data_IF_069807718462
#
_entry.id   IF_069807718462
#
_cell.length_a   1.000
_cell.length_b   1.000
_cell.length_c   1.000
_cell.angle_alpha   90.00
_cell.angle_beta   90.00
_cell.angle_gamma   90.00
#
_symmetry.space_group_name_H-M   'P 1'
#
loop_
_entity.id
_entity.type
_entity.pdbx_description
1 polymer ?
#
# COMPACT_ATOMS: atom_id res chain seq x y z
N UNK A 1 8.08 18.57 37.10
CA UNK A 1 8.70 17.17 36.42
C UNK A 1 8.59 17.59 34.77
N UNK A 2 9.85 17.54 33.94
CA UNK A 2 9.75 18.08 32.64
C UNK A 2 9.20 16.93 31.70
N UNK A 3 8.54 17.26 30.98
CA UNK A 3 7.69 16.89 29.92
C UNK A 3 9.19 16.17 29.07
N UNK A 4 9.89 14.92 29.38
CA UNK A 4 10.66 14.02 28.45
C UNK A 4 10.00 14.08 27.31
N UNK A 5 10.26 15.15 26.54
CA UNK A 5 10.30 15.28 24.70
C UNK A 5 11.53 14.02 24.06
N UNK A 6 10.56 12.87 23.49
CA UNK A 6 11.39 11.76 22.99
C UNK A 6 11.66 12.81 20.99
N UNK A 7 12.78 12.71 20.71
CA UNK A 7 13.05 12.87 19.49
C UNK A 7 12.37 11.94 18.46
N UNK A 8 11.75 12.64 17.33
CA UNK A 8 10.73 11.78 16.41
C UNK A 8 10.92 12.09 15.25
N UNK A 9 11.46 11.29 14.10
CA UNK A 9 11.71 11.67 12.72
C UNK A 9 10.77 11.10 12.03
N UNK A 10 10.46 11.70 11.00
CA UNK A 10 9.54 11.54 10.08
C UNK A 10 10.41 11.23 8.60
N UNK A 11 10.71 10.45 8.35
CA UNK A 11 10.91 10.07 6.54
C UNK A 11 9.52 9.84 5.80
N UNK A 12 9.88 11.06 4.51
CA UNK A 12 9.15 10.13 3.26
C UNK A 12 9.93 9.98 2.22
N UNK A 13 9.05 9.06 1.50
CA UNK A 13 9.76 7.70 0.48
C UNK A 13 8.70 8.02 -0.59
N UNK A 14 9.34 8.28 -1.86
CA UNK A 14 8.24 8.33 -3.13
C UNK A 14 9.40 7.29 -3.79
N UNK A 15 9.50 6.31 -4.13
CA UNK A 15 10.16 5.00 -5.43
C UNK A 15 9.54 5.03 -6.32
N UNK A 16 10.25 5.41 -7.12
CA UNK A 16 10.06 5.49 -8.95
C UNK A 16 9.82 4.21 -9.43
N UNK A 17 8.47 4.70 -10.20
CA UNK A 17 8.03 3.66 -11.35
C UNK A 17 8.49 3.28 -12.45
N UNK A 18 9.61 2.71 -12.11
CA UNK A 18 10.19 1.79 -13.86
C UNK A 18 10.60 0.31 -13.23
N UNK A 19 9.78 -0.31 -14.38
CA UNK A 19 9.29 -1.76 -14.53
C UNK A 19 9.51 -2.57 -13.39
N UNK A 20 8.47 -3.47 -13.30
CA UNK A 20 8.03 -4.30 -11.91
C UNK A 20 9.56 -5.46 -11.24
N UNK A 21 10.08 -5.09 -12.05
CA UNK A 21 11.35 -6.81 -11.65
C UNK A 21 12.31 -6.72 -11.46
N UNK A 22 12.94 -5.46 -12.20
CA UNK A 22 14.12 -4.86 -11.77
C UNK A 22 14.27 -4.19 -10.34
N UNK A 23 13.18 -3.88 -10.54
CA UNK A 23 13.10 -2.25 -9.40
C UNK A 23 12.60 -3.00 -8.31
N UNK A 24 12.04 -3.89 -8.07
CA UNK A 24 11.85 -4.41 -6.46
C UNK A 24 13.41 -4.88 -5.54
N UNK A 25 14.39 -5.52 -6.73
CA UNK A 25 15.34 -5.06 -6.39
C UNK A 25 16.24 -3.84 -5.75
N UNK A 26 15.99 -2.85 -6.65
CA UNK A 26 16.50 -1.34 -6.35
C UNK A 26 15.94 -0.97 -5.63
N UNK A 27 14.36 -0.75 -5.22
CA UNK A 27 13.73 0.16 -4.42
C UNK A 27 13.91 -0.45 -3.10
N UNK A 28 14.46 -2.38 -2.66
CA UNK A 28 14.75 -2.90 -1.70
C UNK A 28 16.63 -2.37 -0.99
N UNK A 29 17.09 -1.90 -2.10
CA UNK A 29 18.52 -1.78 -2.04
C UNK A 29 18.76 -0.11 -1.50
N UNK A 30 17.70 0.77 -2.36
CA UNK A 30 17.68 1.80 -1.80
C UNK A 30 17.45 2.09 -0.77
N UNK A 31 16.02 1.60 0.19
CA UNK A 31 15.60 1.12 1.43
C UNK A 31 16.58 0.78 2.29
N UNK A 32 16.87 -0.24 2.18
CA UNK A 32 18.04 -0.95 2.79
C UNK A 32 19.44 0.09 3.53
N UNK A 33 19.90 0.83 2.15
CA UNK A 33 21.05 1.88 2.17
C UNK A 33 20.21 3.14 3.23
N UNK A 34 19.38 3.37 2.94
CA UNK A 34 18.36 4.87 3.93
C UNK A 34 18.35 4.04 5.51
N UNK A 35 17.77 2.95 5.47
CA UNK A 35 17.61 2.13 6.96
C UNK A 35 19.15 2.20 7.23
N UNK A 36 20.27 1.61 6.53
CA UNK A 36 21.63 1.77 7.56
C UNK A 36 22.20 3.26 7.84
N UNK A 37 21.77 3.93 7.56
CA UNK A 37 22.07 5.66 7.92
C UNK A 37 21.27 6.16 9.01
N UNK A 38 19.92 5.26 8.67
CA UNK A 38 19.09 5.79 9.90
C UNK A 38 19.30 4.90 11.19
N UNK A 39 20.50 3.39 11.16
CA UNK A 39 20.29 3.19 12.22
C UNK A 39 22.12 3.10 12.42
N UNK A 40 22.92 4.03 12.20
CA UNK A 40 23.91 4.14 11.80
C UNK A 40 24.43 4.44 13.13
N UNK A 41 23.69 5.23 14.39
CA UNK A 41 23.83 5.45 15.57
C UNK A 41 23.02 4.74 16.52
N UNK A 42 23.59 4.17 17.57
CA UNK A 42 23.12 3.69 18.94
C UNK A 42 21.94 4.33 19.38
N UNK A 43 22.07 5.52 19.24
CA UNK A 43 20.69 6.42 19.87
C UNK A 43 19.72 6.97 18.99
N UNK A 44 20.14 6.20 17.59
CA UNK A 44 19.19 6.34 16.54
C UNK A 44 17.77 6.48 17.26
N UNK A 45 16.93 8.06 16.88
CA UNK A 45 15.36 8.15 17.43
C UNK A 45 14.64 7.50 16.60
N UNK A 46 13.33 7.43 17.32
CA UNK A 46 12.08 6.93 17.06
C UNK A 46 12.16 7.24 15.64
N UNK A 47 11.22 6.30 14.24
CA UNK A 47 11.28 6.91 13.15
C UNK A 47 10.19 6.33 12.65
N UNK A 48 9.00 7.10 11.76
CA UNK A 48 8.46 6.69 10.88
C UNK A 48 8.73 7.10 9.41
N UNK A 49 8.96 6.07 8.35
CA UNK A 49 8.96 6.17 7.10
C UNK A 49 7.71 5.81 6.72
N UNK A 50 7.32 7.00 5.57
CA UNK A 50 5.76 6.77 4.80
C UNK A 50 5.60 7.27 3.40
N UNK A 51 4.84 7.06 2.89
CA UNK A 51 4.42 7.46 1.41
C UNK A 51 4.69 6.59 0.10
N UNK A 52 4.69 7.15 -0.92
CA UNK A 52 4.66 5.79 -2.16
C UNK A 52 5.78 5.02 -1.86
N UNK A 53 5.58 3.92 -1.75
CA UNK A 53 6.90 3.03 -1.84
C UNK A 53 6.79 2.39 -3.40
N UNK A 54 6.14 2.56 -3.61
CA UNK A 54 5.53 2.03 -4.98
C UNK A 54 5.42 0.14 -4.63
N UNK A 55 5.09 -0.21 -3.70
CA UNK A 55 5.11 -2.07 -3.51
C UNK A 55 4.20 -2.74 -4.25
N UNK A 56 4.23 -3.72 -4.95
CA UNK A 56 3.83 -4.12 -6.28
C UNK A 56 3.14 -5.37 -5.23
N UNK A 57 1.55 -5.98 -5.15
CA UNK A 57 1.43 -7.37 -5.47
C UNK A 57 2.50 -8.16 -6.66
N UNK A 58 2.66 -9.25 -6.15
CA UNK A 58 2.96 -10.30 -6.86
C UNK A 58 2.24 -10.60 -7.81
N UNK A 59 2.53 -10.08 -8.92
CA UNK A 59 1.36 -10.17 -9.78
C UNK A 59 1.45 -11.64 -10.46
N UNK A 60 2.72 -12.22 -11.02
CA UNK A 60 2.78 -13.63 -11.08
C UNK A 60 2.11 -14.17 -10.44
N UNK A 61 1.74 -14.36 -9.02
CA UNK A 61 1.67 -15.30 -8.35
C UNK A 61 0.10 -14.98 -8.12
N UNK A 62 -0.86 -14.06 -8.33
CA UNK A 62 -1.94 -13.00 -8.24
C UNK A 62 -2.41 -14.13 -9.81
N UNK A 63 -2.58 -14.18 -10.57
CA UNK A 63 -2.12 -14.46 -12.22
C UNK A 63 -2.46 -15.72 -11.76
N UNK A 64 -1.16 -16.30 -11.50
CA UNK A 64 -1.22 -17.74 -11.50
C UNK A 64 -3.09 -18.30 -10.58
N UNK A 65 -3.22 -17.52 -9.35
CA UNK A 65 -3.96 -18.28 -8.56
C UNK A 65 -5.55 -17.39 -9.35
N UNK A 66 -5.52 -16.71 -10.23
CA UNK A 66 -6.84 -16.35 -10.86
C UNK A 66 -7.09 -17.34 -12.16
N UNK A 67 -6.15 -18.01 -12.58
CA UNK A 67 -6.11 -18.72 -13.75
C UNK A 67 -6.61 -20.23 -13.43
N UNK A 68 -5.84 -20.70 -12.10
CA UNK A 68 -6.36 -21.96 -12.07
C UNK A 68 -7.22 -23.06 -12.72
N UNK A 69 -8.23 -22.15 -13.04
CA UNK A 69 -9.41 -22.66 -14.13
C UNK A 69 -9.59 -22.49 -15.19
N UNK A 70 -8.82 -21.91 -15.49
CA UNK A 70 -9.12 -21.04 -16.91
C UNK A 70 -8.11 -21.30 -17.73
N UNK A 71 -8.70 -20.70 -19.18
CA UNK A 71 -7.18 -21.67 -21.02
C UNK A 71 -7.16 -20.23 -21.08
N UNK A 72 -5.37 -20.40 -20.84
CA UNK A 72 -4.92 -19.58 -22.16
C UNK A 72 -5.14 -18.90 -23.33
N UNK A 73 -4.89 -18.15 -23.86
CA UNK A 73 -4.84 -17.87 -25.46
C UNK A 73 -3.87 -16.82 -25.41
N UNK A 74 -2.96 -16.69 -26.21
CA UNK A 74 -1.85 -16.02 -26.41
C UNK A 74 -2.74 -15.19 -27.99
N UNK A 75 -2.99 -13.64 -27.84
CA UNK A 75 -2.90 -13.01 -29.12
C UNK A 75 -1.77 -12.07 -29.40
N UNK A 76 -1.62 -12.63 -30.77
CA UNK A 76 -0.52 -10.94 -31.33
C UNK A 76 -1.09 -10.73 -32.19
N UNK A 77 -1.86 -9.30 -32.41
CA UNK A 77 -1.70 -8.55 -33.14
C UNK A 77 -0.97 -7.71 -33.99
N UNK A 78 -0.51 -8.48 -35.37
CA UNK A 78 0.28 -7.84 -36.26
C UNK A 78 2.27 -8.18 -35.17
N UNK A 79 2.58 -7.65 -36.22
CA UNK A 79 4.20 -8.24 -36.24
C UNK A 79 5.29 -7.09 -35.17
N UNK A 80 4.12 -6.48 -34.21
CA UNK A 80 4.89 -5.50 -33.11
C UNK A 80 4.72 -6.24 -31.47
N UNK A 81 5.86 -6.75 -30.73
CA UNK A 81 5.89 -7.53 -29.57
C UNK A 81 5.11 -6.30 -28.19
N UNK A 82 4.50 -4.74 -28.74
CA UNK A 82 4.44 -3.81 -27.98
C UNK A 82 2.67 -4.68 -28.24
N UNK A 83 2.05 -5.27 -28.82
CA UNK A 83 0.70 -5.62 -28.93
C UNK A 83 0.23 -7.51 -28.42
N UNK A 84 1.38 -7.53 -27.61
CA UNK A 84 1.28 -9.30 -26.97
C UNK A 84 -0.04 -9.18 -25.92
N UNK A 85 -0.86 -9.69 -26.00
CA UNK A 85 -1.90 -10.26 -25.09
C UNK A 85 -2.23 -11.09 -24.53
N UNK A 86 -2.18 -11.66 -23.29
CA UNK A 86 -2.54 -12.81 -23.08
C UNK A 86 -4.53 -12.85 -22.45
N UNK A 87 -5.02 -13.51 -22.91
CA UNK A 87 -6.37 -13.74 -22.55
C UNK A 87 -6.66 -15.22 -21.77
N UNK A 88 -7.70 -15.11 -20.93
CA UNK A 88 -8.01 -16.35 -20.24
C UNK A 88 -9.71 -16.31 -20.25
N UNK A 89 -9.77 -17.54 -20.63
CA UNK A 89 -11.34 -17.69 -20.81
C UNK A 89 -11.93 -18.75 -20.13
N UNK A 90 -13.12 -19.03 -19.42
CA UNK A 90 -13.49 -19.71 -18.70
C UNK A 90 -13.73 -21.11 -18.86
N UNK A 91 -13.43 -22.22 -18.59
CA UNK A 91 -13.84 -23.42 -19.63
C UNK A 91 -14.96 -24.23 -19.92
N UNK A 92 -15.84 -23.37 -19.62
CA UNK A 92 -17.55 -24.02 -19.52
C UNK A 92 -18.11 -23.57 -20.80
N UNK A 93 -17.86 -21.78 -21.05
CA UNK A 93 -18.88 -21.05 -21.74
C UNK A 93 -17.71 -20.04 -22.55
N UNK A 94 -15.88 -20.32 -22.76
CA UNK A 94 -15.49 -19.51 -23.24
C UNK A 94 -15.31 -18.16 -23.12
N UNK A 95 -16.24 -17.94 -21.88
CA UNK A 95 -16.42 -16.06 -21.71
C UNK A 95 -14.75 -15.64 -21.22
N UNK A 96 -13.82 -14.72 -21.60
CA UNK A 96 -12.96 -14.17 -21.35
C UNK A 96 -12.94 -12.82 -20.14
N UNK A 97 -12.53 -13.97 -18.92
CA UNK A 97 -12.33 -13.46 -17.52
C UNK A 97 -11.13 -12.39 -17.43
N UNK A 98 -9.87 -12.57 -17.92
CA UNK A 98 -8.82 -11.79 -17.88
C UNK A 98 -7.88 -11.24 -18.78
N UNK A 99 -7.51 -10.52 -19.33
CA UNK A 99 -6.73 -9.84 -19.96
C UNK A 99 -5.31 -9.10 -19.33
N UNK A 100 -4.38 -9.29 -19.93
CA UNK A 100 -3.11 -9.47 -19.75
C UNK A 100 -1.73 -8.68 -20.63
N UNK A 101 -1.27 -7.55 -20.41
CA UNK A 101 -0.72 -7.10 -21.54
C UNK A 101 0.28 -6.01 -21.01
N UNK A 102 1.04 -5.12 -21.58
CA UNK A 102 2.15 -4.31 -20.84
C UNK A 102 1.90 -2.75 -20.50
N UNK A 103 0.38 -2.47 -20.46
CA UNK A 103 -0.40 -1.61 -19.54
C UNK A 103 -2.12 -1.72 -19.58
N UNK A 104 -2.26 -3.06 -19.25
CA UNK A 104 -3.52 -3.75 -19.21
C UNK A 104 -3.86 -4.77 -18.56
N UNK A 105 -4.14 -5.14 -17.72
CA UNK A 105 -4.70 -5.85 -16.46
C UNK A 105 -6.28 -5.75 -16.29
N UNK A 106 -6.73 -6.62 -16.79
CA UNK A 106 -8.52 -6.14 -17.05
C UNK A 106 -9.19 -7.50 -16.58
N UNK A 107 -10.19 -7.52 -15.70
CA UNK A 107 -11.08 -8.47 -15.31
C UNK A 107 -12.26 -8.29 -15.56
N UNK A 108 -12.81 -9.15 -15.78
CA UNK A 108 -14.52 -9.10 -15.64
C UNK A 108 -15.21 -8.09 -14.38
N UNK A 109 -14.48 -8.87 -13.39
CA UNK A 109 -14.98 -8.33 -11.89
C UNK A 109 -14.11 -7.25 -11.40
N UNK A 110 -13.19 -6.64 -12.03
CA UNK A 110 -12.21 -5.73 -11.92
C UNK A 110 -12.44 -5.33 -10.51
N UNK A 111 -13.29 -4.28 -10.39
CA UNK A 111 -13.79 -3.15 -9.20
C UNK A 111 -14.34 -4.14 -7.97
N UNK A 112 -14.85 -5.40 -7.81
CA UNK A 112 -14.53 -6.30 -7.08
C UNK A 112 -14.02 -7.49 -6.31
N UNK A 113 -13.19 -8.13 -7.41
CA UNK A 113 -12.68 -9.45 -7.12
C UNK A 113 -11.30 -8.72 -6.19
N UNK A 114 -10.84 -7.21 -7.09
CA UNK A 114 -9.32 -7.05 -6.08
C UNK A 114 -9.54 -5.79 -5.05
N UNK A 115 -10.79 -5.67 -4.13
CA UNK A 115 -11.05 -5.54 -2.90
C UNK A 115 -10.86 -6.49 -1.78
N UNK A 116 -11.37 -7.64 -2.21
CA UNK A 116 -11.46 -8.68 -1.37
C UNK A 116 -9.95 -9.06 -0.50
N UNK A 117 -10.32 -9.44 0.64
CA UNK A 117 -8.80 -9.85 1.34
C UNK A 117 -8.13 -10.75 1.07
N UNK A 118 -8.26 -11.81 0.12
CA UNK A 118 -7.56 -12.81 -0.59
C UNK A 118 -6.12 -12.39 -1.50
N UNK A 119 -6.50 -11.03 -1.98
CA UNK A 119 -5.24 -10.20 -2.53
C UNK A 119 -4.24 -9.89 -1.87
N UNK A 120 -4.48 -9.49 -0.81
CA UNK A 120 -3.24 -9.28 0.31
C UNK A 120 -2.23 -10.38 0.71
N UNK A 121 -2.82 -11.94 0.67
CA UNK A 121 -1.63 -12.52 0.66
C UNK A 121 -0.27 -12.65 -0.06
N UNK A 122 -0.82 -12.17 -1.65
CA UNK A 122 0.19 -11.29 -2.19
C UNK A 122 1.25 -10.31 -3.07
N UNK A 123 0.98 -9.62 -1.11
CA UNK A 123 1.67 -8.44 -1.31
C UNK A 123 2.94 -8.43 0.25
N UNK A 124 3.94 -9.24 -0.70
CA UNK A 124 5.08 -9.68 -0.08
C UNK A 124 6.42 -8.14 -0.19
N UNK A 125 6.35 -7.66 -0.58
CA UNK A 125 7.82 -6.87 -0.86
C UNK A 125 7.85 -6.41 0.25
N UNK A 126 7.54 -6.06 1.52
CA UNK A 126 7.51 -5.44 2.96
C UNK A 126 8.86 -6.93 3.54
N UNK A 127 8.50 -8.02 3.02
CA UNK A 127 8.78 -9.58 3.60
C UNK A 127 9.85 -8.90 4.13
N UNK A 128 10.86 -8.61 2.92
CA UNK A 128 12.64 -8.36 3.18
C UNK A 128 12.62 -7.31 4.17
N UNK A 129 12.33 -6.43 4.53
CA UNK A 129 12.28 -5.20 5.14
C UNK A 129 11.67 -5.92 6.75
N UNK A 130 11.29 -7.23 6.62
CA UNK A 130 10.33 -6.90 8.26
C UNK A 130 11.02 -6.85 9.46
N UNK A 131 12.45 -7.58 9.42
CA UNK A 131 13.54 -7.52 10.52
C UNK A 131 13.86 -5.85 10.92
N UNK A 132 13.79 -5.11 10.15
CA UNK A 132 14.20 -3.72 10.36
C UNK A 132 12.74 -2.35 10.47
N UNK A 133 11.71 -3.11 9.76
CA UNK A 133 10.70 -2.09 9.38
C UNK A 133 9.48 -2.94 10.26
N UNK A 134 8.48 -2.24 11.06
CA UNK A 134 7.12 -3.00 11.52
C UNK A 134 6.40 -1.82 10.85
N UNK A 135 4.82 -2.83 9.96
CA UNK A 135 3.65 -2.12 9.46
C UNK A 135 2.72 -2.55 10.28
N UNK A 136 2.02 -1.69 11.15
CA UNK A 136 0.60 -2.59 11.53
C UNK A 136 -0.81 -3.08 10.33
N UNK A 137 -1.64 -4.34 10.61
CA UNK A 137 -2.47 -4.63 10.04
C UNK A 137 -3.14 -3.73 8.95
N UNK A 138 -2.75 -3.78 7.69
CA UNK A 138 -3.48 -3.32 6.81
C UNK A 138 -4.71 -3.60 6.58
N UNK A 139 -5.80 -2.29 6.83
CA UNK A 139 -7.58 -3.66 6.65
C UNK A 139 -8.07 -2.65 5.41
N UNK A 140 -7.51 -1.98 4.55
CA UNK A 140 -8.50 -1.28 3.60
C UNK A 140 -8.10 -1.90 2.39
N UNK A 141 -8.97 -1.82 1.05
CA UNK A 141 -8.54 -2.04 -0.17
C UNK A 141 -6.92 -1.62 -0.61
N UNK A 142 -6.73 -1.94 -1.66
CA UNK A 142 -5.36 -1.70 -2.41
C UNK A 142 -5.47 0.07 -2.69
N UNK A 143 -4.46 0.62 -2.44
CA UNK A 143 -4.69 2.38 -2.96
C UNK A 143 -4.15 3.21 -3.78
N UNK A 144 -3.75 1.69 -4.81
CA UNK A 144 -3.88 1.85 -6.38
C UNK A 144 -4.08 1.11 -7.77
N UNK A 145 -4.37 1.47 -8.41
CA UNK A 145 -4.35 2.40 -9.48
C UNK A 145 -5.90 2.69 -8.94
N UNK A 146 -6.24 4.11 -8.68
CA UNK A 146 -7.43 4.36 -9.49
C UNK A 146 -7.76 5.07 -10.06
N UNK A 147 -8.94 5.30 -11.09
CA UNK A 147 -9.24 6.57 -12.18
C UNK A 147 -8.80 7.75 -11.96
N UNK A 148 -8.58 8.31 -13.15
CA UNK A 148 -8.26 9.68 -13.09
C UNK A 148 -9.77 10.11 -13.21
N UNK A 149 -10.82 9.51 -13.63
CA UNK A 149 -11.96 10.42 -13.68
C UNK A 149 -12.74 10.47 -12.40
N UNK A 150 -12.97 11.96 -12.05
CA UNK A 150 -13.69 12.14 -10.81
C UNK A 150 -15.08 11.99 -10.47
N UNK A 151 -15.79 11.09 -11.62
CA UNK A 151 -16.95 11.07 -11.60
C UNK A 151 -16.58 9.00 -10.68
N UNK A 152 -15.58 8.85 -11.19
CA UNK A 152 -15.72 7.15 -10.62
C UNK A 152 -14.02 6.96 -9.98
N UNK A 153 -14.33 7.62 -8.50
CA UNK A 153 -13.19 8.15 -7.46
C UNK A 153 -13.17 6.21 -6.59
N UNK A 154 -13.83 5.89 -6.79
CA UNK A 154 -13.17 4.37 -6.30
C UNK A 154 -13.03 3.26 -7.36
N UNK A 155 -13.26 3.47 -8.99
CA UNK A 155 -12.91 2.35 -9.56
C UNK A 155 -11.10 2.56 -9.30
N UNK A 156 -10.65 0.95 -10.10
CA UNK A 156 -9.70 1.16 -10.12
C UNK A 156 -9.31 0.94 -11.72
N UNK A 157 -7.95 1.73 -11.91
CA UNK A 157 -7.72 1.91 -13.55
C UNK A 157 -7.17 -0.06 -13.95
N UNK A 158 -7.73 -0.56 -15.63
CA UNK A 158 -7.23 -1.57 -15.61
C UNK A 158 -5.87 -1.90 -16.52
N UNK A 159 -5.42 -1.20 -15.43
CA UNK A 159 -3.71 -0.75 -16.86
C UNK A 159 -2.52 -1.97 -15.68
N UNK A 160 -2.89 -2.02 -14.24
CA UNK A 160 -2.12 -2.88 -13.47
C UNK A 160 -2.69 -3.65 -12.56
N UNK A 161 -2.16 -4.61 -11.92
CA UNK A 161 -2.54 -5.22 -11.00
C UNK A 161 -2.84 -4.23 -9.78
N UNK A 162 -4.06 -4.08 -9.03
CA UNK A 162 -4.27 -3.42 -7.88
C UNK A 162 -3.09 -4.02 -6.45
N UNK A 163 -2.35 -2.51 -6.18
CA UNK A 163 -1.50 -2.76 -4.93
C UNK A 163 -1.96 -1.89 -3.53
N UNK A 164 -0.98 -2.09 -2.88
CA UNK A 164 -0.71 -1.53 -1.24
C UNK A 164 0.67 -0.83 -1.67
N UNK A 165 0.74 0.72 -2.46
CA UNK A 165 2.03 1.64 -2.75
C UNK A 165 1.87 2.18 -1.40
N UNK A 166 1.19 2.85 -0.87
CA UNK A 166 1.07 3.57 0.10
C UNK A 166 1.40 3.29 1.28
N UNK A 167 2.60 3.59 1.87
CA UNK A 167 2.80 2.57 3.39
C UNK A 167 3.28 3.56 4.13
N UNK A 168 2.42 3.47 6.07
CA UNK A 168 3.54 3.61 6.80
C UNK A 168 4.13 2.44 7.44
N UNK A 169 5.19 3.22 7.94
CA UNK A 169 6.42 1.88 8.32
C UNK A 169 7.32 2.57 9.03
N UNK A 170 6.89 1.89 10.13
CA UNK A 170 7.72 2.37 12.01
C UNK A 170 8.99 1.43 12.03
N UNK A 171 9.96 2.22 12.78
CA UNK A 171 11.24 1.56 13.14
C UNK A 171 10.87 0.38 14.64
N UNK A 172 11.46 -0.01 14.84
CA UNK A 172 11.35 -0.86 16.00
C UNK A 172 11.06 -0.16 17.31
N UNK A 173 11.92 0.28 17.57
CA UNK A 173 11.44 1.70 18.77
C UNK A 173 10.42 2.21 18.59
N UNK A 174 9.81 2.98 17.34
CA UNK A 174 8.69 3.71 17.42
C UNK A 174 7.46 2.98 17.59
N UNK A 175 7.70 1.76 17.01
CA UNK A 175 6.35 0.41 17.32
C UNK A 175 6.37 0.75 18.58
N UNK A 176 7.65 0.19 19.34
CA UNK A 176 7.36 0.43 21.12
C UNK A 176 6.69 1.07 22.01
N UNK A 177 6.92 2.68 21.27
CA UNK A 177 6.31 3.80 21.99
C UNK A 177 4.74 3.26 21.33
N UNK A 178 4.43 3.48 20.06
CA UNK A 178 3.21 3.41 19.85
C UNK A 178 2.25 2.06 21.19
N UNK A 179 2.78 0.97 21.02
CA UNK A 179 1.79 0.25 21.98
C UNK A 179 2.20 0.24 23.67
N UNK A 180 3.41 1.13 23.96
CA UNK A 180 3.44 1.44 25.49
C UNK A 180 2.19 2.51 25.70
N UNK A 181 1.76 3.26 24.85
CA UNK A 181 1.05 4.23 25.18
C UNK A 181 -0.13 3.64 25.37
N UNK A 182 -0.84 2.69 25.11
CA UNK A 182 -1.90 2.48 25.09
C UNK A 182 -2.14 1.13 26.54
N UNK A 183 -1.16 1.04 27.32
CA UNK A 183 -1.31 0.58 28.70
C UNK A 183 -1.14 1.33 29.89
N UNK A 184 -2.11 2.54 29.92
CA UNK A 184 -2.46 3.51 30.93
C UNK A 184 -3.76 2.57 31.64
N UNK A 185 -3.10 2.28 32.84
CA UNK A 185 -4.43 1.10 33.29
C UNK A 185 -5.50 1.88 34.09
N UNK A 186 -6.41 2.55 33.38
CA UNK A 186 -7.32 3.59 34.28
C UNK A 186 -8.89 3.65 33.58
N UNK A 187 -9.16 3.36 31.83
CA UNK A 187 -10.77 3.23 31.80
C UNK A 187 -11.61 2.33 30.80
N UNK A 188 -11.30 1.06 31.36
CA UNK A 188 -12.05 -0.28 30.77
C UNK A 188 -13.74 -0.18 30.93
N UNK A 189 -14.00 0.89 30.03
CA UNK A 189 -15.50 0.54 29.16
C UNK A 189 -15.43 0.48 27.60
N UNK A 190 -16.59 -0.05 27.47
CA UNK A 190 -16.56 -0.19 25.68
C UNK A 190 -15.32 -0.66 24.90
N UNK A 191 -14.50 -1.95 25.15
CA UNK A 191 -13.41 -2.67 24.62
C UNK A 191 -14.49 -3.14 23.37
N UNK A 192 -14.79 -3.37 22.18
CA UNK A 192 -15.19 -4.01 20.77
C UNK A 192 -14.75 -3.10 19.87
N UNK A 193 -15.62 -1.58 19.88
CA UNK A 193 -15.82 -0.70 18.73
C UNK A 193 -14.51 0.18 18.55
N UNK A 194 -13.20 0.31 19.45
CA UNK A 194 -12.14 0.97 19.27
C UNK A 194 -10.90 0.49 18.94
N UNK A 195 -11.18 -0.33 18.56
CA UNK A 195 -9.91 -1.07 17.33
C UNK A 195 -9.88 -0.52 16.39
N UNK A 196 -11.31 -0.28 15.39
CA UNK A 196 -11.10 0.29 14.30
C UNK A 196 -11.26 1.83 14.50
N UNK A 197 -11.84 2.51 15.45
CA UNK A 197 -11.25 3.93 16.11
C UNK A 197 -10.08 4.10 16.53
N UNK A 198 -9.46 3.68 16.91
CA UNK A 198 -7.84 4.31 17.13
C UNK A 198 -6.89 4.07 15.91
N UNK A 199 -7.29 3.30 15.13
CA UNK A 199 -6.79 3.21 13.92
C UNK A 199 -6.71 4.15 12.82
N UNK A 200 -8.24 4.28 12.79
CA UNK A 200 -8.59 5.77 12.13
C UNK A 200 -8.19 6.91 12.56
N UNK A 201 -8.02 7.19 14.29
CA UNK A 201 -7.72 8.16 15.32
C UNK A 201 -5.98 7.87 14.65
N UNK A 202 -5.16 7.09 14.91
CA UNK A 202 -3.61 7.16 14.44
C UNK A 202 -3.48 8.07 13.15
N UNK A 203 -4.45 7.07 11.85
CA UNK A 203 -4.02 7.83 10.56
C UNK A 203 -4.30 9.21 10.56
N UNK A 204 -5.83 9.76 11.50
CA UNK A 204 -5.93 10.81 11.53
C UNK A 204 -5.04 11.54 12.35
N UNK A 205 -4.44 11.29 13.15
CA UNK A 205 -3.15 12.11 14.01
C UNK A 205 -2.17 12.22 13.25
N UNK A 206 -1.91 10.82 12.05
CA UNK A 206 -0.61 11.18 11.88
C UNK A 206 -0.93 12.11 10.56
N UNK A 207 -1.91 12.39 10.07
CA UNK A 207 -2.88 13.18 8.97
C UNK A 207 -2.43 14.72 9.40
N UNK A 208 -2.95 14.68 10.89
CA UNK A 208 -2.56 15.87 11.48
C UNK A 208 -1.07 16.37 11.55
N UNK A 209 -0.74 15.57 12.10
CA UNK A 209 0.90 15.65 12.36
C UNK A 209 1.43 16.01 11.28
N UNK A 210 1.38 15.34 10.26
CA UNK A 210 1.97 15.48 8.29
C UNK A 210 1.71 16.78 8.36
N UNK A 211 0.03 17.39 7.59
CA UNK A 211 -0.59 18.64 8.03
C UNK A 211 0.16 19.52 8.84
N UNK A 212 0.73 19.41 9.99
CA UNK A 212 1.21 20.40 10.62
C UNK A 212 2.61 20.33 10.71
N UNK A 213 3.09 19.56 9.75
CA UNK A 213 4.51 19.55 9.66
C UNK A 213 4.92 20.02 8.25
N UNK A 214 3.93 19.82 7.32
CA UNK A 214 4.05 19.80 5.78
C UNK A 214 3.17 21.13 5.04
N UNK A 215 2.90 21.77 5.97
CA UNK A 215 1.70 23.26 5.30
C UNK A 215 2.11 24.17 6.31
N UNK A 216 3.09 25.14 6.65
CA UNK A 216 3.38 26.35 6.87
C UNK A 216 2.50 27.61 7.02
N UNK A 217 1.98 27.41 5.71
CA UNK A 217 1.07 28.46 5.50
C UNK A 217 -0.49 27.92 5.04
N UNK A 218 -1.70 28.28 5.39
CA UNK A 218 -3.11 28.28 5.61
C UNK A 218 -3.37 28.09 3.54
N UNK A 219 -3.92 27.15 3.19
CA UNK A 219 -5.15 27.53 2.71
C UNK A 219 -6.14 26.13 2.34
N UNK A 220 -7.10 26.23 3.29
CA UNK A 220 -8.58 25.24 3.41
C UNK A 220 -8.40 23.66 2.63
N UNK A 221 -8.09 22.66 2.85
CA UNK A 221 -8.74 21.91 1.67
C UNK A 221 -9.96 21.59 2.55
N UNK A 222 -10.79 21.31 1.65
CA UNK A 222 -12.27 20.52 1.91
C UNK A 222 -12.54 19.74 2.74
N UNK A 223 -12.64 18.86 3.95
CA UNK A 223 -13.28 18.18 5.04
C UNK A 223 -13.95 16.76 3.88
N UNK A 224 -14.22 17.23 2.61
CA UNK A 224 -14.96 16.17 1.85
C UNK A 224 -13.70 15.15 0.83
N UNK A 225 -12.91 15.94 0.91
CA UNK A 225 -11.82 15.21 0.05
C UNK A 225 -11.40 14.24 1.03
N UNK A 226 -11.47 14.45 2.41
CA UNK A 226 -11.09 13.02 3.12
C UNK A 226 -11.08 12.18 3.58
N UNK A 227 -12.79 12.39 3.04
CA UNK A 227 -13.80 11.28 3.67
C UNK A 227 -13.84 10.00 2.72
N UNK A 228 -12.85 10.33 1.50
CA UNK A 228 -13.15 9.24 0.41
C UNK A 228 -11.69 8.46 0.44
N UNK A 229 -11.16 8.42 1.46
CA UNK A 229 -10.02 7.59 1.97
C UNK A 229 -10.62 6.86 3.33
N UNK A 230 -11.81 7.26 3.88
CA UNK A 230 -11.92 6.49 4.97
C UNK A 230 -13.31 5.68 4.76
N UNK A 231 -13.49 4.76 3.34
CA UNK A 231 -14.93 4.22 3.38
C UNK A 231 -13.60 2.93 2.48
#
# INVERSE_FOLDING_TARGET
>A
MGSDKVPLLLVTANVGSIFEDVYCRSRRRALRHTLRHLHADANSAPYFIFGDFNFRTDTGAVVKKMTEELTACRLQHGNSAESAKMQYRARENDRLVLTIGKKEFSHVDHQKIFREPWLQRFDRELEALRPHLFEFPVKFPPSYPFEENVQLPTHYMKTRCPAWCDRVLLSQSARLLVQHSDARPGDSRHLHSSRSVQFTFLYFEFAKIAKRLLLPNQQRINPLSLLMISL
#
